data_IF_276021155427
#
_entry.id   IF_276021155427
#
_cell.length_a   1.000
_cell.length_b   1.000
_cell.length_c   1.000
_cell.angle_alpha   90.00
_cell.angle_beta   90.00
_cell.angle_gamma   90.00
#
_symmetry.space_group_name_H-M   'P 1'
#
loop_
_entity.id
_entity.type
_entity.pdbx_description
1 polymer ?
#
# COMPACT_ATOMS: atom_id res chain seq x y z
N UNK A 1 4.14 19.97 -25.02
CA UNK A 1 3.25 19.45 -24.07
C UNK A 1 3.25 20.45 -22.27
N UNK A 2 2.26 20.61 -21.83
CA UNK A 2 2.36 21.21 -20.57
C UNK A 2 2.18 20.28 -19.55
N UNK A 3 2.10 20.15 -17.93
CA UNK A 3 1.98 20.07 -16.72
C UNK A 3 0.66 18.25 -17.28
N UNK A 4 1.36 17.45 -17.07
CA UNK A 4 -0.02 16.32 -17.04
C UNK A 4 0.13 15.60 -15.78
N UNK A 5 -1.17 14.55 -15.78
CA UNK A 5 -0.50 13.51 -15.42
C UNK A 5 -0.05 12.38 -15.73
N UNK A 6 0.06 12.29 -17.36
CA UNK A 6 0.34 10.98 -18.10
C UNK A 6 0.78 11.74 -19.28
N UNK A 7 2.52 11.44 -19.37
CA UNK A 7 2.76 9.70 -18.90
C UNK A 7 3.04 10.25 -16.96
N UNK A 8 3.10 8.78 -16.29
CA UNK A 8 3.58 9.09 -15.31
C UNK A 8 4.95 8.92 -15.17
N UNK A 9 5.70 9.95 -14.62
CA UNK A 9 7.00 10.16 -14.68
C UNK A 9 7.87 9.46 -13.54
N UNK A 10 8.45 8.68 -13.38
CA UNK A 10 9.00 8.10 -12.14
C UNK A 10 10.60 8.18 -11.89
N UNK A 11 11.20 9.43 -11.17
CA UNK A 11 12.16 9.74 -10.65
C UNK A 11 13.10 7.84 -9.82
N UNK A 12 13.75 7.54 -10.72
CA UNK A 12 14.63 6.56 -9.74
C UNK A 12 15.51 7.10 -8.24
N UNK A 13 15.47 7.67 -7.37
CA UNK A 13 16.42 8.63 -7.02
C UNK A 13 17.26 7.85 -5.50
N UNK A 14 18.73 8.66 -6.14
CA UNK A 14 19.75 7.77 -5.51
C UNK A 14 20.56 9.47 -4.53
N UNK A 15 20.74 8.76 -3.15
CA UNK A 15 22.19 10.27 -2.72
C UNK A 15 23.35 10.69 -3.46
N UNK A 16 23.56 9.36 -4.35
CA UNK A 16 24.55 9.67 -5.44
C UNK A 16 24.13 10.08 -6.71
N UNK A 17 22.76 10.10 -7.14
CA UNK A 17 22.48 11.72 -8.02
C UNK A 17 23.61 12.76 -8.71
N UNK A 18 23.98 13.13 -9.63
CA UNK A 18 24.40 14.32 -10.09
C UNK A 18 23.22 15.52 -9.82
N UNK A 19 24.00 16.27 -8.54
CA UNK A 19 23.31 17.51 -7.96
C UNK A 19 22.29 18.49 -9.03
N UNK A 20 22.58 18.72 -10.17
CA UNK A 20 22.37 19.28 -11.20
C UNK A 20 21.31 18.62 -11.58
N UNK A 21 20.87 17.03 -11.48
CA UNK A 21 19.59 16.65 -11.87
C UNK A 21 18.94 16.61 -10.58
N UNK A 22 19.07 16.21 -9.67
CA UNK A 22 18.89 16.51 -8.75
C UNK A 22 17.54 18.20 -8.17
N UNK A 23 18.46 18.88 -8.58
CA UNK A 23 17.86 20.56 -8.60
C UNK A 23 17.11 20.76 -9.55
N UNK A 24 17.39 19.98 -11.19
CA UNK A 24 16.22 19.81 -12.20
C UNK A 24 15.10 19.11 -11.59
N UNK A 25 14.88 18.22 -10.97
CA UNK A 25 13.94 17.15 -10.83
C UNK A 25 13.02 17.91 -9.63
N UNK A 26 13.75 18.85 -8.85
CA UNK A 26 13.05 19.70 -7.58
C UNK A 26 12.36 20.42 -8.43
N UNK A 27 13.38 21.30 -9.23
CA UNK A 27 12.33 22.68 -9.97
C UNK A 27 11.15 22.19 -10.64
N UNK A 28 11.38 20.84 -11.41
CA UNK A 28 10.30 20.48 -12.30
C UNK A 28 9.13 19.83 -11.19
N UNK A 29 9.07 19.59 -10.22
CA UNK A 29 8.27 19.40 -9.52
C UNK A 29 7.58 20.07 -8.46
N UNK A 30 8.52 21.48 -8.13
CA UNK A 30 7.78 22.58 -7.90
C UNK A 30 6.77 23.12 -8.52
N UNK A 31 7.35 23.26 -10.14
CA UNK A 31 6.57 24.07 -11.55
C UNK A 31 5.32 23.20 -11.53
N UNK A 32 5.21 21.98 -12.09
CA UNK A 32 4.27 21.04 -12.31
C UNK A 32 3.52 20.32 -11.42
N UNK A 33 4.42 20.23 -10.30
CA UNK A 33 3.77 18.93 -9.63
C UNK A 33 3.27 17.41 -10.30
N UNK A 34 4.03 17.46 -11.20
CA UNK A 34 3.76 16.08 -12.90
C UNK A 34 4.94 14.95 -12.34
N UNK A 35 6.02 14.63 -11.25
CA UNK A 35 6.70 13.81 -10.82
C UNK A 35 6.68 13.17 -9.86
N UNK A 36 6.92 11.66 -9.75
CA UNK A 36 7.32 10.79 -8.92
C UNK A 36 8.75 10.49 -8.12
N UNK A 37 8.85 10.10 -7.08
CA UNK A 37 10.29 9.81 -6.71
C UNK A 37 10.16 8.51 -6.04
N UNK A 38 11.10 7.37 -6.58
CA UNK A 38 11.01 5.97 -5.79
C UNK A 38 12.54 5.74 -5.20
N UNK A 39 12.75 5.08 -4.31
CA UNK A 39 13.84 5.43 -3.44
C UNK A 39 14.95 4.21 -4.29
N UNK A 40 16.06 4.85 -4.94
CA UNK A 40 16.93 3.45 -5.84
C UNK A 40 17.89 2.94 -5.45
N UNK A 41 18.36 3.42 -3.84
CA UNK A 41 19.30 3.20 -3.04
C UNK A 41 18.74 2.11 -2.37
N UNK A 42 17.30 1.73 -1.87
CA UNK A 42 17.17 0.45 -1.37
C UNK A 42 16.39 -0.51 -2.64
N UNK A 43 15.84 0.14 -3.59
CA UNK A 43 15.16 -1.50 -4.56
C UNK A 43 16.40 -2.01 -5.25
N UNK A 44 17.50 -0.95 -5.78
CA UNK A 44 18.32 -1.59 -6.65
C UNK A 44 18.93 -3.12 -5.93
N UNK A 45 19.36 -2.93 -4.55
CA UNK A 45 19.89 -4.15 -3.95
C UNK A 45 19.38 -5.51 -4.29
N UNK A 46 17.62 -5.33 -4.63
CA UNK A 46 16.88 -6.18 -4.34
C UNK A 46 16.70 -6.79 -6.09
N UNK A 47 16.15 -5.68 -7.14
CA UNK A 47 16.10 -5.71 -8.22
C UNK A 47 16.99 -5.56 -9.31
N UNK A 48 18.25 -5.23 -8.88
CA UNK A 48 19.44 -4.75 -10.16
C UNK A 48 19.58 -3.67 -10.45
N UNK A 49 19.99 -3.12 -11.57
CA UNK A 49 20.00 -1.71 -11.92
C UNK A 49 19.15 -1.67 -13.26
N UNK A 50 18.29 -2.91 -13.81
CA UNK A 50 17.58 -2.74 -15.25
C UNK A 50 16.37 -3.18 -14.52
N UNK A 51 15.90 -2.54 -13.62
CA UNK A 51 14.16 -2.51 -12.71
C UNK A 51 13.35 -1.23 -13.35
N UNK A 52 12.27 -1.20 -13.75
CA UNK A 52 11.28 -0.65 -13.64
C UNK A 52 10.02 -0.60 -12.94
N UNK A 53 9.08 0.97 -12.75
CA UNK A 53 8.34 0.51 -11.37
C UNK A 53 6.89 0.60 -12.20
N UNK A 54 6.37 -0.44 -12.14
CA UNK A 54 4.72 -0.83 -12.60
C UNK A 54 3.62 -0.21 -11.61
N UNK A 55 3.10 0.48 -12.62
CA UNK A 55 2.05 1.21 -12.24
C UNK A 55 2.33 2.25 -10.94
N UNK A 56 2.06 2.42 -9.68
CA UNK A 56 2.42 3.25 -8.83
C UNK A 56 4.18 3.01 -8.49
N UNK A 57 4.45 2.23 -7.46
CA UNK A 57 5.45 2.05 -6.48
C UNK A 57 5.65 0.04 -6.68
N UNK A 58 5.37 -0.09 -7.87
CA UNK A 58 5.78 -1.46 -7.83
C UNK A 58 6.85 -2.19 -8.52
N UNK A 59 8.18 -2.48 -8.01
CA UNK A 59 9.33 -2.56 -8.86
C UNK A 59 9.52 -3.85 -9.69
N UNK A 60 9.77 -4.09 -10.79
CA UNK A 60 10.25 -5.27 -10.96
C UNK A 60 11.36 -4.76 -12.64
N UNK A 61 12.37 -6.38 -11.95
CA UNK A 61 13.02 -6.37 -13.06
C UNK A 61 12.04 -6.15 -15.10
N UNK A 62 12.91 -5.43 -15.74
CA UNK A 62 12.03 -5.52 -16.85
C UNK A 62 12.24 -6.76 -17.91
N UNK A 63 10.97 -7.09 -18.49
CA UNK A 63 11.16 -8.54 -19.17
C UNK A 63 11.17 -9.89 -18.53
N UNK A 64 11.55 -9.98 -17.33
CA UNK A 64 11.75 -10.74 -16.36
C UNK A 64 11.45 -11.10 -15.12
N UNK A 65 10.39 -9.94 -14.73
CA UNK A 65 8.76 -10.23 -13.88
C UNK A 65 7.61 -9.83 -14.41
N UNK A 66 7.09 -10.43 -13.40
CA UNK A 66 5.07 -10.02 -13.43
C UNK A 66 4.40 -10.19 -12.21
N UNK A 67 3.80 -9.44 -11.83
CA UNK A 67 2.48 -9.33 -10.89
C UNK A 67 1.43 -9.49 -11.19
N UNK A 68 1.16 -10.20 -10.07
CA UNK A 68 -0.83 -10.39 -10.48
C UNK A 68 -0.97 -9.46 -9.21
N UNK A 69 -1.74 -8.57 -9.94
CA UNK A 69 -2.81 -7.00 -9.69
C UNK A 69 -4.07 -7.71 -8.74
N UNK A 70 -3.50 -7.76 -6.81
CA UNK A 70 -4.70 -7.61 -6.38
C UNK A 70 -5.52 -7.36 -5.86
N UNK A 71 -5.59 -5.81 -6.18
CA UNK A 71 -5.75 -4.45 -5.22
C UNK A 71 -5.86 -4.37 -4.19
N UNK A 72 -6.45 -4.14 -3.23
CA UNK A 72 -6.18 -3.84 -1.69
C UNK A 72 -7.29 -4.04 -0.98
N UNK A 73 -7.40 -4.98 0.21
CA UNK A 73 -8.34 -5.01 1.43
C UNK A 73 -8.13 -3.76 2.33
N UNK A 74 -9.00 -3.61 2.72
CA UNK A 74 -9.85 -2.80 3.92
C UNK A 74 -9.06 -2.89 5.40
N UNK A 75 -8.04 -2.80 5.81
CA UNK A 75 -8.32 -3.37 7.25
C UNK A 75 -8.58 -2.16 8.55
N UNK A 76 -8.81 -1.15 7.84
CA UNK A 76 -9.36 -0.19 9.11
C UNK A 76 -11.06 -0.62 8.95
N UNK A 77 -11.96 -1.30 7.75
CA UNK A 77 -13.24 -1.99 7.89
C UNK A 77 -12.78 -3.39 8.80
N UNK A 78 -12.01 -4.30 8.26
CA UNK A 78 -10.98 -5.62 9.21
C UNK A 78 -11.01 -5.19 10.89
N UNK A 79 -10.74 -4.24 11.09
CA UNK A 79 -10.50 -4.20 12.64
C UNK A 79 -11.82 -3.51 13.07
N UNK A 80 -12.92 -2.81 12.25
CA UNK A 80 -14.26 -2.85 13.08
C UNK A 80 -15.11 -4.12 12.84
N UNK A 81 -15.07 -5.17 12.21
CA UNK A 81 -15.53 -6.46 12.03
C UNK A 81 -15.09 -7.17 13.54
N UNK A 82 -13.75 -7.31 13.83
CA UNK A 82 -12.91 -7.80 15.15
C UNK A 82 -13.86 -7.39 16.27
N UNK A 83 -14.21 -5.89 16.28
CA UNK A 83 -15.04 -5.41 17.75
C UNK A 83 -16.23 -5.91 17.68
N UNK A 84 -16.82 -5.67 16.28
CA UNK A 84 -18.35 -6.68 16.14
C UNK A 84 -18.57 -7.41 15.62
N UNK A 85 -17.91 -8.36 16.31
CA UNK A 85 -17.73 -10.06 16.12
C UNK A 85 -18.08 -10.44 14.30
N UNK A 86 -17.47 -9.85 13.55
CA UNK A 86 -17.71 -10.04 12.57
C UNK A 86 -18.68 -9.17 11.25
N UNK A 87 -19.78 -8.35 12.14
CA UNK A 87 -20.90 -7.79 11.73
C UNK A 87 -20.06 -6.36 11.34
N UNK A 88 -21.38 -5.94 9.90
CA UNK A 88 -20.95 -4.91 9.36
C UNK A 88 -21.44 -3.41 10.19
N UNK A 89 -20.50 -2.90 10.48
CA UNK A 89 -21.43 -1.53 11.52
C UNK A 89 -22.22 -1.28 10.59
N UNK A 90 -22.55 -0.44 9.51
CA UNK A 90 -23.64 0.12 8.74
C UNK A 90 -24.58 -0.68 8.57
N UNK A 91 -24.59 -2.31 8.03
CA UNK A 91 -25.96 -2.53 7.28
C UNK A 91 -26.78 -3.98 8.88
N UNK A 92 -25.15 -4.20 9.51
CA UNK A 92 -25.64 -5.53 10.52
C UNK A 92 -25.21 -6.57 10.54
N UNK A 93 -25.28 -6.66 9.17
CA UNK A 93 -25.16 -8.07 8.20
C UNK A 93 -23.78 -9.01 8.84
N UNK A 94 -24.09 -10.18 8.89
CA UNK A 94 -22.56 -10.88 9.02
C UNK A 94 -21.77 -11.10 8.03
N UNK A 95 -20.78 -10.68 7.85
CA UNK A 95 -19.73 -10.79 6.59
C UNK A 95 -18.64 -11.08 7.36
N UNK A 96 -17.90 -11.11 8.03
CA UNK A 96 -16.74 -11.87 8.68
C UNK A 96 -17.30 -13.23 9.58
N UNK A 97 -16.77 -14.11 10.05
CA UNK A 97 -16.90 -15.07 10.89
C UNK A 97 -17.70 -15.13 11.90
N UNK A 98 -18.61 -15.44 12.97
CA UNK A 98 -19.35 -15.08 14.25
C UNK A 98 -18.59 -15.31 14.75
N UNK A 99 -17.52 -14.37 15.32
CA UNK A 99 -16.39 -14.45 16.55
C UNK A 99 -17.38 -13.38 17.46
N UNK A 100 -17.08 -13.57 19.04
CA UNK A 100 -17.25 -12.95 20.11
C UNK A 100 -16.65 -11.58 19.89
N UNK A 101 -17.35 -10.41 19.69
CA UNK A 101 -17.34 -9.19 19.65
C UNK A 101 -16.41 -8.44 20.90
N UNK A 102 -16.36 -7.34 21.07
CA UNK A 102 -15.61 -6.94 22.43
C UNK A 102 -17.30 -6.19 23.06
N UNK A 103 -17.34 -6.42 24.28
CA UNK A 103 -18.72 -5.99 24.87
C UNK A 103 -18.51 -5.27 25.97
N UNK A 104 -17.19 -4.55 26.09
CA UNK A 104 -16.55 -3.79 27.53
C UNK A 104 -17.06 -2.22 26.72
N UNK A 105 -16.93 -1.28 27.94
CA UNK A 105 -17.13 -0.29 28.07
C UNK A 105 -16.16 0.78 27.17
N UNK A 106 -15.01 0.60 27.36
CA UNK A 106 -13.73 0.65 27.18
C UNK A 106 -12.85 -0.18 26.26
N UNK A 107 -12.45 0.26 25.19
CA UNK A 107 -11.78 -0.72 24.45
C UNK A 107 -10.26 -0.90 25.05
N UNK A 108 -9.92 -1.90 25.10
CA UNK A 108 -8.14 -2.05 25.49
C UNK A 108 -7.81 -2.80 24.47
N UNK A 109 -6.26 -2.22 24.19
CA UNK A 109 -5.22 -2.58 23.06
C UNK A 109 -4.92 -3.68 22.69
N UNK A 110 -5.08 -4.53 23.86
CA UNK A 110 -4.34 -6.05 24.03
C UNK A 110 -5.52 -6.66 23.41
N UNK A 111 -7.03 -7.03 23.74
CA UNK A 111 -8.05 -7.24 23.41
C UNK A 111 -8.20 -6.87 22.10
N UNK A 112 -8.17 -5.92 21.49
CA UNK A 112 -8.68 -5.34 20.15
C UNK A 112 -7.97 -5.89 19.13
N UNK A 113 -6.43 -5.62 19.51
CA UNK A 113 -5.34 -6.45 18.82
C UNK A 113 -5.54 -7.70 18.70
N UNK A 114 -5.92 -8.66 19.69
CA UNK A 114 -5.65 -9.77 19.29
C UNK A 114 -6.95 -10.33 18.61
N UNK A 115 -8.32 -9.70 18.73
CA UNK A 115 -9.50 -10.19 18.00
C UNK A 115 -9.39 -9.83 16.33
N UNK A 116 -8.48 -8.41 16.43
CA UNK A 116 -8.20 -7.70 15.27
C UNK A 116 -7.17 -8.98 14.51
N UNK A 117 -6.37 -9.44 15.09
CA UNK A 117 -5.09 -10.55 14.78
C UNK A 117 -5.93 -11.47 13.80
N UNK A 118 -7.23 -12.26 14.58
CA UNK A 118 -7.79 -13.18 14.25
C UNK A 118 -8.90 -12.78 12.94
N UNK A 119 -8.99 -11.54 13.08
CA UNK A 119 -10.23 -11.30 11.93
C UNK A 119 -9.62 -10.83 10.59
N UNK A 120 -7.96 -10.33 10.56
CA UNK A 120 -6.81 -10.74 9.26
C UNK A 120 -6.62 -11.78 9.13
N UNK A 121 -6.78 -12.88 10.05
CA UNK A 121 -6.30 -14.82 9.53
C UNK A 121 -7.33 -14.63 8.37
N UNK A 122 -8.64 -14.56 8.94
CA UNK A 122 -10.09 -14.94 8.28
C UNK A 122 -10.03 -13.71 6.32
N UNK A 123 -9.68 -12.65 6.69
CA UNK A 123 -9.27 -11.60 5.81
C UNK A 123 -8.47 -12.03 4.65
N UNK A 124 -7.03 -12.53 5.03
CA UNK A 124 -5.79 -13.08 4.44
C UNK A 124 -6.53 -14.57 3.33
N UNK A 125 -7.24 -15.27 4.56
CA UNK A 125 -7.88 -16.19 3.48
C UNK A 125 -8.84 -16.10 2.48
N UNK A 126 -9.54 -15.27 2.90
CA UNK A 126 -10.69 -14.70 1.89
C UNK A 126 -10.60 -13.93 0.84
N UNK A 127 -9.29 -13.22 0.93
CA UNK A 127 -8.62 -12.40 -0.18
C UNK A 127 -7.81 -13.28 -1.27
N UNK A 128 -7.25 -13.96 -0.65
CA UNK A 128 -6.11 -14.91 -1.63
C UNK A 128 -7.12 -16.45 -2.24
N UNK A 129 -7.65 -16.31 -1.97
CA UNK A 129 -9.00 -18.19 -2.20
C UNK A 129 -8.84 -17.71 -3.49
#
# INVERSE_FOLDING_TARGET
>A
LGPAPEPNLTVLWSVRLPDNFKTYCAKMSIKTSSIQYENDDIMRESYGDDYGIACCVSAMTIGKQMQFFGARANLAKTLLYAINGGKDEKSGAQVGPNFEGINSEVLEYDEVFKKFDQMMDWLAGVYIN
#
